data_IF_653666834447
#
_entry.id   IF_653666834447
#
_cell.length_a   1.000
_cell.length_b   1.000
_cell.length_c   1.000
_cell.angle_alpha   90.00
_cell.angle_beta   90.00
_cell.angle_gamma   90.00
#
_symmetry.space_group_name_H-M   'P 1'
#
loop_
_entity.id
_entity.type
_entity.pdbx_description
1 polymer ?
#
# COMPACT_ATOMS: atom_id res chain seq x y z
N UNK A 1 48.76 6.85 -8.58
CA UNK A 1 47.48 7.60 -8.75
C UNK A 1 46.88 6.00 -9.04
N UNK A 2 45.98 6.15 -7.89
CA UNK A 2 44.91 4.64 -7.87
C UNK A 2 43.67 5.17 -7.53
N UNK A 3 42.57 5.80 -8.44
CA UNK A 3 41.14 5.73 -8.14
C UNK A 3 40.75 4.96 -7.79
N UNK A 4 39.92 4.72 -6.61
CA UNK A 4 39.13 3.48 -6.62
C UNK A 4 37.91 3.74 -7.03
N UNK A 5 37.07 2.72 -7.89
CA UNK A 5 36.17 3.17 -8.50
C UNK A 5 35.00 2.53 -7.34
N UNK A 6 34.46 2.88 -6.41
CA UNK A 6 33.23 2.97 -5.46
C UNK A 6 31.51 2.68 -6.30
N UNK A 7 31.61 1.56 -6.63
CA UNK A 7 30.42 1.42 -6.95
C UNK A 7 29.32 0.88 -5.92
N UNK A 8 28.27 2.20 -5.89
CA UNK A 8 27.18 2.65 -5.34
C UNK A 8 26.33 1.83 -5.84
N UNK A 9 26.21 0.47 -5.71
CA UNK A 9 25.12 -0.10 -5.68
C UNK A 9 23.68 1.00 -5.10
N UNK A 10 23.13 1.59 -5.77
CA UNK A 10 21.65 2.15 -5.74
C UNK A 10 20.35 0.80 -5.58
N UNK A 11 20.60 0.93 -4.12
CA UNK A 11 19.69 -0.12 -3.99
C UNK A 11 17.87 0.71 -4.10
N UNK A 12 17.64 0.51 -5.35
CA UNK A 12 15.83 0.96 -5.77
C UNK A 12 15.35 0.42 -4.98
N UNK A 13 14.41 1.57 -3.96
CA UNK A 13 13.66 1.63 -2.98
C UNK A 13 11.86 1.89 -3.35
N UNK A 14 11.21 0.80 -3.59
CA UNK A 14 10.11 1.05 -3.70
C UNK A 14 8.82 1.01 -2.47
N UNK A 15 7.98 1.47 -2.56
CA UNK A 15 6.66 1.36 -1.46
C UNK A 15 5.64 0.87 -2.13
N UNK A 16 5.42 -0.37 -2.02
CA UNK A 16 3.46 -1.33 -2.17
C UNK A 16 2.65 -0.63 -1.13
N UNK A 17 1.69 -0.40 -2.20
CA UNK A 17 0.58 -0.61 -1.82
C UNK A 17 -0.56 -2.17 -1.82
N UNK A 18 -1.19 -2.59 -0.70
CA UNK A 18 -1.49 -4.12 -0.68
C UNK A 18 -2.71 -3.84 -1.24
N UNK A 19 -3.30 -4.82 -1.70
CA UNK A 19 -4.29 -4.43 -2.97
C UNK A 19 -5.77 -4.88 -2.30
N UNK A 20 -5.85 -5.63 -0.70
CA UNK A 20 -6.94 -5.59 0.07
C UNK A 20 -6.92 -4.30 0.79
N UNK A 21 -6.10 -3.77 1.02
CA UNK A 21 -6.18 -2.12 1.44
C UNK A 21 -6.72 -1.69 0.84
N UNK A 22 -6.94 -1.32 -0.04
CA UNK A 22 -8.03 -0.84 -1.16
C UNK A 22 -8.86 -1.26 -1.05
N UNK A 23 -8.82 -2.45 -1.72
CA UNK A 23 -10.45 -3.23 -1.79
C UNK A 23 -11.45 -3.56 -1.01
N UNK A 24 -11.05 -3.59 0.09
CA UNK A 24 -11.61 -4.39 1.57
C UNK A 24 -11.51 -3.39 2.70
N UNK A 25 -10.37 -2.90 2.53
CA UNK A 25 -10.25 -2.01 3.84
C UNK A 25 -10.69 -0.37 4.02
N UNK A 26 -11.20 0.12 2.91
CA UNK A 26 -11.18 1.45 2.27
C UNK A 26 -10.26 2.18 2.17
N UNK A 27 -9.10 2.40 2.25
CA UNK A 27 -8.34 3.23 2.23
C UNK A 27 -8.33 4.30 1.22
N UNK A 28 -8.87 3.84 -0.09
CA UNK A 28 -8.90 4.75 -0.72
C UNK A 28 -10.18 5.86 -0.73
N UNK A 29 -11.21 4.85 0.11
CA UNK A 29 -12.47 5.91 0.38
C UNK A 29 -12.15 6.40 1.63
N UNK A 30 -11.46 6.16 2.42
CA UNK A 30 -11.15 7.05 3.51
C UNK A 30 -10.48 8.68 3.14
N UNK A 31 -9.02 7.82 2.54
CA UNK A 31 -8.53 9.61 1.84
C UNK A 31 -8.40 9.41 0.46
N UNK A 32 -8.91 11.08 0.35
CA UNK A 32 -8.56 11.75 -1.04
C UNK A 32 -7.52 12.02 -1.82
N UNK A 33 -7.73 11.79 -2.96
CA UNK A 33 -6.55 12.26 -3.71
C UNK A 33 -5.63 12.76 -3.49
N UNK A 34 -5.87 14.03 -3.02
CA UNK A 34 -4.78 14.76 -2.42
C UNK A 34 -4.26 14.32 -0.81
N UNK A 35 -4.82 13.36 -0.37
CA UNK A 35 -4.14 12.79 0.45
C UNK A 35 -3.48 11.37 0.43
N UNK A 36 -4.02 10.68 -0.94
CA UNK A 36 -3.11 9.78 -0.77
C UNK A 36 -1.33 10.26 -1.65
N UNK A 37 -1.94 11.44 -2.99
CA UNK A 37 -0.84 12.01 -3.56
C UNK A 37 0.29 12.42 -1.63
N UNK A 38 -0.27 13.43 -0.27
CA UNK A 38 0.37 13.32 0.72
C UNK A 38 0.87 12.15 1.14
N UNK A 39 0.61 11.27 1.28
CA UNK A 39 0.90 9.81 1.95
C UNK A 39 1.90 9.03 0.73
N UNK A 40 1.72 9.08 -0.50
CA UNK A 40 2.42 8.82 -0.85
C UNK A 40 4.18 9.36 -1.03
N UNK A 41 4.06 10.66 -0.97
CA UNK A 41 5.20 11.56 -0.44
C UNK A 41 5.70 11.84 0.45
N UNK A 42 4.98 10.91 1.98
CA UNK A 42 5.70 10.74 3.22
C UNK A 42 6.11 9.40 2.62
N UNK A 43 5.82 8.61 2.61
CA UNK A 43 6.05 7.15 2.00
C UNK A 43 7.35 6.96 1.30
N UNK A 44 7.44 8.10 0.73
CA UNK A 44 8.88 8.05 -0.20
C UNK A 44 10.49 8.54 0.72
N UNK A 45 9.74 8.89 1.93
CA UNK A 45 10.85 8.76 2.65
C UNK A 45 10.83 7.90 4.41
N UNK A 46 10.17 6.96 3.96
CA UNK A 46 9.74 6.05 4.79
C UNK A 46 10.99 4.74 5.20
N UNK A 47 11.65 4.49 5.83
CA UNK A 47 12.69 3.30 6.35
C UNK A 47 11.35 2.02 6.20
N UNK A 48 12.27 0.88 6.46
CA UNK A 48 11.44 -0.35 6.93
C UNK A 48 10.86 -0.55 8.00
N UNK A 49 11.12 0.79 8.87
CA UNK A 49 10.19 0.79 10.52
C UNK A 49 8.71 1.55 9.94
N UNK A 50 8.86 2.01 9.08
CA UNK A 50 7.77 2.86 8.29
C UNK A 50 7.62 4.47 9.09
N UNK A 51 9.09 4.67 9.66
CA UNK A 51 9.31 5.96 10.13
C UNK A 51 9.74 6.98 9.16
N UNK A 52 9.39 7.95 8.80
CA UNK A 52 9.85 9.40 7.91
C UNK A 52 10.34 10.67 8.84
N UNK A 53 11.22 11.50 7.69
CA UNK A 53 11.65 12.31 8.29
C UNK A 53 11.45 13.60 7.57
N UNK A 54 10.56 13.74 6.58
CA UNK A 54 10.24 14.83 5.73
C UNK A 54 10.34 16.17 6.22
N UNK A 55 10.81 17.15 5.72
CA UNK A 55 10.33 18.72 6.36
C UNK A 55 8.79 19.20 5.91
N UNK A 56 7.81 20.18 6.13
CA UNK A 56 6.76 20.54 5.48
C UNK A 56 7.48 20.90 3.91
N UNK A 57 8.46 21.80 4.00
CA UNK A 57 9.05 22.67 2.53
C UNK A 57 9.39 21.26 1.88
N UNK A 58 9.78 20.41 2.43
CA UNK A 58 10.34 19.22 1.70
C UNK A 58 8.89 18.27 0.87
N UNK A 59 7.84 18.21 1.75
CA UNK A 59 6.46 18.15 1.11
C UNK A 59 6.12 18.72 0.04
N UNK A 60 6.05 19.99 0.36
CA UNK A 60 5.22 21.29 -0.71
C UNK A 60 6.01 20.94 -1.98
N UNK A 61 7.06 20.78 -1.85
CA UNK A 61 7.79 20.59 -2.86
C UNK A 61 7.49 19.32 -4.09
N UNK A 62 7.43 18.28 -3.21
CA UNK A 62 7.40 17.12 -4.28
C UNK A 62 5.95 17.10 -4.47
N UNK A 63 4.60 17.44 -3.70
CA UNK A 63 3.94 17.69 -4.16
C UNK A 63 2.98 18.72 -5.22
N UNK A 64 4.16 19.38 -5.43
CA UNK A 64 3.86 20.95 -6.05
C UNK A 64 3.09 22.04 -5.49
N UNK A 65 2.80 22.27 -3.97
CA UNK A 65 1.68 22.86 -3.70
C UNK A 65 2.83 23.68 -2.54
N UNK A 66 1.70 24.86 -1.72
CA UNK A 66 2.23 25.89 -1.17
C UNK A 66 2.62 25.15 0.40
N UNK A 67 3.76 25.45 1.31
CA UNK A 67 3.77 24.96 2.39
C UNK A 67 2.98 24.88 3.35
N UNK A 68 1.66 25.66 3.42
CA UNK A 68 0.78 25.88 3.96
C UNK A 68 -0.51 24.90 3.12
N UNK A 69 -0.64 24.63 2.41
CA UNK A 69 -1.33 23.71 1.40
C UNK A 69 -1.11 22.38 2.13
N UNK A 70 0.46 21.50 1.93
CA UNK A 70 0.98 20.89 2.62
C UNK A 70 1.02 20.27 3.82
N UNK A 71 0.83 21.58 4.74
CA UNK A 71 0.66 21.07 6.20
C UNK A 71 -0.62 21.07 6.68
N UNK A 72 -1.34 21.93 5.67
CA UNK A 72 -3.32 21.25 5.38
C UNK A 72 -3.56 19.69 5.96
N UNK A 73 -3.11 19.38 4.25
CA UNK A 73 -3.00 18.00 3.80
C UNK A 73 -2.60 17.36 4.60
N UNK A 74 -1.49 17.36 5.14
CA UNK A 74 -0.74 16.45 6.33
C UNK A 74 -1.59 16.45 7.52
N UNK A 75 -2.03 17.63 8.44
CA UNK A 75 -3.15 17.86 8.93
C UNK A 75 -4.17 17.05 9.12
N UNK A 76 -4.54 17.04 7.61
CA UNK A 76 -6.16 16.08 7.44
C UNK A 76 -5.77 14.28 7.28
N UNK A 77 -4.79 13.89 6.78
CA UNK A 77 -3.99 12.92 6.65
C UNK A 77 -3.88 12.53 8.11
N UNK A 78 -3.35 13.00 9.17
CA UNK A 78 -3.26 12.89 10.89
C UNK A 78 -4.44 12.68 11.23
N UNK A 79 -5.44 13.04 10.72
CA UNK A 79 -6.76 12.73 11.58
C UNK A 79 -7.74 11.44 10.84
N UNK A 80 -6.96 10.89 10.05
CA UNK A 80 -7.84 9.26 8.92
C UNK A 80 -7.73 8.66 9.87
N UNK A 81 -8.84 7.77 10.52
CA UNK A 81 -8.40 6.57 11.02
C UNK A 81 -9.59 5.11 9.96
N UNK A 82 -8.61 4.31 10.32
CA UNK A 82 -9.36 2.59 9.94
C UNK A 82 -9.97 2.34 10.54
N UNK A 83 -10.84 1.51 9.86
CA UNK A 83 -12.41 0.66 10.81
C UNK A 83 -11.45 -0.04 11.99
N UNK A 84 -10.35 -0.29 12.30
CA UNK A 84 -10.05 -0.71 13.37
C UNK A 84 -9.79 0.33 14.30
N UNK A 85 -9.87 1.37 13.93
CA UNK A 85 -9.70 3.09 15.09
C UNK A 85 -8.05 3.36 14.43
N UNK A 86 -7.20 2.32 14.01
CA UNK A 86 -5.87 2.79 13.56
C UNK A 86 -5.44 4.11 13.21
N UNK A 87 -4.80 4.69 12.97
CA UNK A 87 -4.19 5.69 12.57
C UNK A 87 -3.56 5.66 11.30
N UNK A 88 -3.81 6.21 9.72
CA UNK A 88 -3.18 6.03 8.63
C UNK A 88 -1.47 6.01 9.32
N UNK A 89 -1.43 7.90 9.59
CA UNK A 89 -0.26 8.19 10.33
C UNK A 89 -0.24 9.14 11.41
N UNK A 90 1.29 8.66 11.70
CA UNK A 90 1.24 9.74 13.14
C UNK A 90 2.53 10.65 13.28
N UNK A 91 2.15 11.81 14.21
CA UNK A 91 3.25 12.68 13.72
C UNK A 91 3.73 12.49 15.88
N UNK A 92 5.14 12.65 15.53
CA UNK A 92 5.57 12.68 16.67
C UNK A 92 6.81 13.78 16.31
N UNK A 93 7.27 14.75 17.42
CA UNK A 93 8.37 15.53 17.54
C UNK A 93 9.70 15.13 18.14
N UNK A 94 11.15 14.83 17.62
CA UNK A 94 12.30 15.22 17.84
C UNK A 94 12.99 16.31 17.90
N UNK A 95 13.42 16.28 18.86
CA UNK A 95 14.24 17.47 18.99
C UNK A 95 15.49 16.98 18.74
N UNK A 96 16.86 17.80 18.16
CA UNK A 96 17.97 17.88 17.76
C UNK A 96 18.42 19.43 18.32
N UNK A 97 19.19 18.85 19.69
CA UNK A 97 19.31 20.62 20.24
C UNK A 97 18.57 20.96 20.05
N UNK A 98 18.20 22.73 19.16
CA UNK A 98 17.59 23.17 19.54
C UNK A 98 16.36 23.44 18.92
N UNK A 99 16.65 22.28 17.44
CA UNK A 99 15.16 22.64 16.66
C UNK A 99 15.08 21.48 17.23
N UNK A 100 13.50 21.30 16.26
CA UNK A 100 12.72 20.39 16.50
C UNK A 100 12.13 20.59 14.72
N UNK A 101 12.18 18.91 14.85
CA UNK A 101 11.93 18.31 13.74
C UNK A 101 10.47 17.22 13.92
N UNK A 102 9.47 17.64 12.95
CA UNK A 102 8.27 16.32 12.80
C UNK A 102 8.85 14.90 12.60
N UNK A 103 8.64 14.32 13.00
CA UNK A 103 8.73 12.76 12.50
C UNK A 103 7.60 12.20 12.31
N UNK A 104 7.46 11.44 10.91
CA UNK A 104 6.07 10.98 10.77
C UNK A 104 5.82 9.03 10.79
N UNK A 105 5.12 8.62 11.11
CA UNK A 105 4.58 7.42 11.17
C UNK A 105 3.99 6.72 10.37
N UNK A 106 4.18 6.11 9.60
CA UNK A 106 3.35 5.38 8.19
C UNK A 106 2.93 4.09 8.95
N UNK A 107 1.52 4.15 9.26
CA UNK A 107 0.87 2.41 10.12
C UNK A 107 1.09 1.41 9.00
N UNK A 108 1.62 0.23 9.59
CA UNK A 108 1.53 -0.71 8.53
C UNK A 108 0.13 -1.38 8.58
N UNK A 109 -0.83 -1.01 9.42
CA UNK A 109 -2.27 -1.56 9.12
C UNK A 109 -2.83 -0.66 7.71
N UNK A 110 -2.29 0.48 7.58
CA UNK A 110 -3.01 0.81 6.47
C UNK A 110 -2.53 0.28 4.78
N UNK A 111 -1.79 -0.73 5.14
CA UNK A 111 -1.44 -1.84 3.59
C UNK A 111 -0.36 -1.16 3.22
N UNK A 112 0.27 -0.25 3.45
CA UNK A 112 1.37 0.71 2.56
C UNK A 112 2.56 -0.51 3.53
N UNK A 113 3.71 -0.56 2.60
CA UNK A 113 4.71 -0.85 2.91
C UNK A 113 6.40 -1.18 1.78
N UNK A 114 7.31 -0.79 2.58
CA UNK A 114 8.50 -1.06 1.96
C UNK A 114 8.83 -1.85 1.06
N UNK A 115 9.40 -1.94 0.02
CA UNK A 115 10.39 -3.26 -0.22
C UNK A 115 11.51 -3.22 -0.85
N UNK A 116 12.54 -3.84 -1.31
CA UNK A 116 14.32 -3.01 -2.02
C UNK A 116 13.64 -4.30 -3.07
N UNK A 117 14.35 -3.45 -4.37
CA UNK A 117 14.64 -4.17 -5.23
C UNK A 117 15.67 -4.34 -5.57
N UNK A 118 16.49 -5.78 -5.47
CA UNK A 118 17.98 -6.06 -5.50
C UNK A 118 17.87 -6.36 -7.04
N UNK A 119 18.27 -4.71 -7.78
CA UNK A 119 18.52 -4.81 -9.27
C UNK A 119 20.09 -5.65 -9.15
N UNK A 120 19.75 -7.14 -9.62
CA UNK A 120 21.00 -7.64 -10.27
C UNK A 120 21.13 -7.09 -11.68
N UNK A 121 22.04 -6.14 -11.95
CA UNK A 121 22.15 -5.51 -12.94
C UNK A 121 23.02 -6.58 -14.00
N UNK A 122 21.79 -7.65 -14.89
CA UNK A 122 21.49 -7.96 -16.21
C UNK A 122 20.44 -7.43 -17.20
N UNK A 123 20.85 -6.48 -17.38
CA UNK A 123 20.14 -5.99 -19.00
C UNK A 123 20.82 -6.93 -20.03
N UNK A 124 20.24 -8.02 -20.12
CA UNK A 124 20.64 -8.65 -21.77
C UNK A 124 19.84 -7.64 -22.59
N UNK A 125 20.29 -6.92 -23.57
CA UNK A 125 19.25 -6.16 -24.54
C UNK A 125 18.81 -7.16 -25.47
N UNK A 126 18.46 -8.34 -25.17
CA UNK A 126 18.39 -8.91 -26.48
C UNK A 126 16.93 -10.43 -26.44
N UNK A 127 16.16 -9.65 -25.27
CA UNK A 127 14.88 -10.71 -25.29
C UNK A 127 14.11 -9.45 -25.63
N UNK A 128 13.56 -9.86 -27.17
CA UNK A 128 12.29 -9.67 -27.78
C UNK A 128 10.88 -10.17 -26.78
N UNK A 129 10.54 -9.18 -26.17
CA UNK A 129 9.05 -9.84 -24.99
C UNK A 129 8.05 -10.28 -26.50
N UNK A 130 8.07 -11.41 -26.67
CA UNK A 130 6.54 -12.09 -27.40
C UNK A 130 5.27 -12.04 -26.21
N UNK A 131 4.35 -11.11 -26.78
CA UNK A 131 3.09 -11.15 -26.48
C UNK A 131 2.07 -12.07 -26.67
N UNK A 132 2.71 -13.73 -25.79
CA UNK A 132 1.38 -14.60 -25.94
C UNK A 132 -0.34 -14.03 -25.50
N UNK A 133 -0.83 -14.02 -26.60
CA UNK A 133 -2.19 -14.33 -26.77
C UNK A 133 -2.42 -15.62 -25.97
N UNK A 134 -3.37 -15.73 -25.02
CA UNK A 134 -3.35 -17.27 -24.41
C UNK A 134 -4.54 -17.36 -25.57
N UNK A 135 -4.71 -18.12 -26.41
CA UNK A 135 -5.82 -18.84 -27.37
C UNK A 135 -6.40 -20.21 -25.89
N UNK A 136 -7.15 -20.34 -25.60
CA UNK A 136 -8.13 -21.60 -25.70
C UNK A 136 -7.91 -21.99 -23.87
N UNK A 137 -8.91 -22.15 -23.30
CA UNK A 137 -9.46 -23.24 -22.52
C UNK A 137 -8.47 -24.50 -22.06
N UNK A 138 -8.03 -25.13 -21.23
CA UNK A 138 -7.78 -26.16 -20.52
C UNK A 138 -6.88 -26.42 -19.68
N UNK A 139 -6.87 -26.51 -18.42
CA UNK A 139 -6.85 -27.28 -16.85
C UNK A 139 -5.01 -27.12 -16.91
N UNK A 140 -5.16 -26.08 -15.69
CA UNK A 140 -4.03 -24.96 -14.96
C UNK A 140 -3.56 -25.97 -13.76
N UNK A 141 -3.04 -27.11 -13.84
CA UNK A 141 -2.05 -27.75 -12.90
C UNK A 141 -0.84 -26.84 -12.28
N UNK A 142 -1.35 -26.33 -11.40
CA UNK A 142 0.75 -25.39 -10.62
C UNK A 142 1.37 -26.22 -10.03
N UNK A 143 2.38 -26.38 -10.88
CA UNK A 143 3.57 -27.31 -9.94
C UNK A 143 4.79 -26.52 -9.31
N UNK A 144 4.86 -26.49 -8.21
CA UNK A 144 6.13 -25.53 -7.11
C UNK A 144 6.99 -26.93 -7.15
N UNK A 145 7.98 -26.58 -8.18
CA UNK A 145 9.17 -26.94 -8.05
C UNK A 145 10.17 -27.15 -6.45
N UNK A 146 10.48 -28.16 -5.40
CA UNK A 146 10.85 -28.34 -4.77
C UNK A 146 10.98 -29.55 -4.68
N UNK A 147 11.05 -30.29 -5.12
CA UNK A 147 11.01 -32.07 -4.56
C UNK A 147 11.76 -32.29 -3.12
N UNK A 148 11.39 -32.23 -1.94
CA UNK A 148 11.40 -32.90 -0.77
C UNK A 148 10.77 -33.71 0.18
N UNK A 149 10.31 -35.03 0.18
CA UNK A 149 9.24 -36.04 0.82
C UNK A 149 9.43 -35.29 2.35
N UNK A 150 8.51 -35.15 3.10
CA UNK A 150 8.56 -35.29 4.48
C UNK A 150 7.74 -35.99 4.38
N UNK A 151 7.67 -37.28 5.49
CA UNK A 151 6.47 -37.93 6.21
C UNK A 151 6.12 -36.83 7.39
N UNK A 152 4.41 -36.83 7.14
CA UNK A 152 3.82 -36.50 7.79
C UNK A 152 3.11 -37.39 9.03
N UNK A 153 3.62 -37.61 10.06
CA UNK A 153 2.86 -38.63 11.15
C UNK A 153 1.19 -37.87 11.56
N UNK A 154 0.89 -38.51 11.69
CA UNK A 154 -1.11 -38.68 11.69
C UNK A 154 -1.24 -37.94 12.98
N UNK A 155 -1.70 -36.76 12.34
CA UNK A 155 -2.76 -35.88 13.39
C UNK A 155 -4.32 -35.91 13.35
N UNK A 156 -4.51 -36.82 14.37
CA UNK A 156 -6.15 -37.49 14.54
C UNK A 156 -7.16 -35.69 14.57
N UNK A 157 -7.81 -35.81 13.02
CA UNK A 157 -8.52 -34.69 13.11
C UNK A 157 -9.78 -34.75 13.74
N UNK A 158 -10.02 -33.76 15.24
CA UNK A 158 -10.94 -33.73 16.11
C UNK A 158 -12.36 -33.36 15.08
N UNK A 159 -13.23 -33.60 15.65
CA UNK A 159 -14.57 -32.93 14.11
C UNK A 159 -15.19 -31.66 14.70
N UNK A 160 -14.70 -30.97 13.67
CA UNK A 160 -15.40 -29.59 14.00
C UNK A 160 -17.13 -29.35 13.71
N UNK A 161 -17.38 -28.99 14.81
CA UNK A 161 -18.92 -28.93 14.63
C UNK A 161 -19.69 -27.25 14.28
N UNK A 162 -20.01 -27.56 12.58
CA UNK A 162 -20.48 -26.71 12.04
C UNK A 162 -21.48 -25.81 13.11
N UNK A 163 -21.16 -24.56 13.46
CA UNK A 163 -22.36 -23.43 13.55
C UNK A 163 -23.46 -23.73 12.72
N UNK A 164 -24.51 -22.84 12.70
CA UNK A 164 -24.95 -22.52 12.05
C UNK A 164 -25.49 -21.39 11.09
N UNK A 165 -25.02 -20.92 9.89
CA UNK A 165 -25.30 -20.41 8.96
C UNK A 165 -26.73 -19.14 8.82
N UNK A 166 -26.46 -18.20 9.12
CA UNK A 166 -27.54 -16.82 9.45
C UNK A 166 -27.93 -16.78 7.72
N UNK A 167 -29.23 -16.81 7.11
CA UNK A 167 -28.99 -16.02 5.67
C UNK A 167 -29.37 -15.16 5.88
N UNK A 168 -28.05 -14.29 5.58
CA UNK A 168 -28.62 -12.64 5.65
C UNK A 168 -29.98 -12.50 4.15
N UNK A 169 -30.30 -12.36 4.18
CA UNK A 169 -31.82 -11.90 3.05
C UNK A 169 -31.19 -10.40 2.78
N UNK A 170 -30.52 -10.26 1.35
CA UNK A 170 -30.36 -9.06 1.16
C UNK A 170 -31.51 -8.10 0.29
N UNK A 171 -32.22 -7.59 0.38
CA UNK A 171 -32.68 -7.31 -0.49
C UNK A 171 -32.24 -6.70 -1.60
N UNK A 172 -32.54 -6.90 -2.78
CA UNK A 172 -31.49 -6.26 -4.12
C UNK A 172 -32.22 -4.86 -4.38
N UNK A 173 -33.65 -4.57 -3.72
CA UNK A 173 -34.85 -3.36 -4.17
C UNK A 173 -34.21 -2.45 -4.08
N UNK A 174 -33.33 -1.84 -3.04
CA UNK A 174 -33.06 -0.72 -1.92
C UNK A 174 -32.61 -0.07 -2.51
N UNK A 175 -31.51 -0.33 -3.66
CA UNK A 175 -30.18 1.01 -4.03
C UNK A 175 -30.52 1.26 -5.61
N UNK A 176 -31.38 0.96 -6.25
CA UNK A 176 -31.05 1.74 -7.28
C UNK A 176 -32.49 2.89 -7.35
N UNK A 177 -33.01 2.99 -6.72
CA UNK A 177 -33.86 4.19 -6.80
C UNK A 177 -32.80 5.77 -6.17
N UNK A 178 -32.49 5.22 -5.22
CA UNK A 178 -30.98 6.16 -4.71
C UNK A 178 -29.77 6.63 -5.66
N UNK A 179 -29.75 6.08 -6.65
CA UNK A 179 -28.23 5.54 -7.39
C UNK A 179 -28.98 6.35 -8.56
N UNK A 180 -30.41 6.05 -8.86
CA UNK A 180 -31.29 7.12 -10.15
C UNK A 180 -31.03 8.39 -9.98
N UNK A 181 -31.23 8.87 -8.42
CA UNK A 181 -31.56 10.07 -8.13
C UNK A 181 -30.63 10.63 -8.08
N UNK A 182 -29.02 9.65 -7.45
CA UNK A 182 -28.04 10.47 -7.36
C UNK A 182 -27.33 10.91 -9.30
N UNK A 183 -27.54 10.29 -9.83
CA UNK A 183 -27.10 10.27 -11.74
C UNK A 183 -27.69 11.88 -11.90
N UNK A 184 -29.16 11.67 -11.69
CA UNK A 184 -29.88 12.65 -12.34
C UNK A 184 -29.62 13.86 -12.15
N UNK A 185 -29.03 14.38 -10.61
CA UNK A 185 -28.35 15.30 -10.20
C UNK A 185 -27.21 16.06 -11.01
N UNK A 186 -26.63 15.42 -11.78
CA UNK A 186 -25.11 15.84 -12.52
C UNK A 186 -25.66 15.99 -13.78
N UNK A 187 -27.29 16.09 -14.39
CA UNK A 187 -26.78 16.12 -16.25
C UNK A 187 -27.81 17.64 -16.02
N UNK A 188 -28.00 18.89 -14.97
CA UNK A 188 -28.22 19.86 -15.29
C UNK A 188 -27.48 21.10 -14.62
#
# INVERSE_FOLDING_TARGET
MNETNEQHHEQEIFFKVGVLAIRKNGLLKRIDADGFTTLAAIASFMNEDGVCYPTQETLADIMGVTRQAANARVGRLLKILLDDGTPIIERSWKYTGTNKRAVYRVNFACGIRMGRSVMSATFDSDSQFELRTPASKGDFTLCNGSGQEEELKDLKEEPIQEEPVIPIKYSDDMFEDEWNKFINRFQK
#
